data_IF_728198969905
#
_entry.id   IF_728198969905
#
_cell.length_a   1.000
_cell.length_b   1.000
_cell.length_c   1.000
_cell.angle_alpha   90.00
_cell.angle_beta   90.00
_cell.angle_gamma   90.00
#
_symmetry.space_group_name_H-M   'P 1'
#
loop_
_entity.id
_entity.type
_entity.pdbx_description
1 polymer ?
#
# COMPACT_ATOMS: atom_id res chain seq x y z
N UNK A 1 -7.86 8.66 -19.71
CA UNK A 1 -7.18 7.58 -18.75
C UNK A 1 -7.61 7.62 -17.94
N UNK A 2 -7.71 5.96 -17.16
CA UNK A 2 -8.13 5.88 -16.10
C UNK A 2 -7.52 4.44 -15.80
N UNK A 3 -6.59 4.31 -14.29
CA UNK A 3 -6.63 2.85 -13.28
C UNK A 3 -7.59 2.18 -13.13
N UNK A 4 -8.01 0.95 -13.86
CA UNK A 4 -9.41 0.24 -13.29
C UNK A 4 -8.52 -1.54 -12.75
N UNK A 5 -9.45 -1.77 -12.20
CA UNK A 5 -9.03 -3.05 -11.54
C UNK A 5 -9.90 -4.26 -12.19
N UNK A 6 -9.10 -5.41 -13.02
CA UNK A 6 -9.56 -6.06 -13.71
C UNK A 6 -9.75 -7.72 -12.97
N UNK A 7 -10.89 -8.24 -12.20
CA UNK A 7 -11.28 -9.24 -11.36
C UNK A 7 -10.97 -10.40 -12.18
N UNK A 8 -10.48 -11.46 -11.98
CA UNK A 8 -10.46 -12.47 -12.89
C UNK A 8 -11.09 -13.72 -12.29
N UNK A 9 -11.23 -13.66 -10.47
CA UNK A 9 -11.87 -14.52 -9.90
C UNK A 9 -11.98 -13.78 -8.52
N UNK A 10 -11.93 -14.34 -7.16
CA UNK A 10 -12.65 -13.55 -5.93
C UNK A 10 -11.16 -13.15 -5.32
N UNK A 11 -9.58 -13.96 -6.03
CA UNK A 11 -8.45 -13.60 -5.29
C UNK A 11 -7.58 -12.98 -6.68
N UNK A 12 -7.86 -12.90 -7.39
CA UNK A 12 -6.83 -12.67 -8.64
C UNK A 12 -7.78 -10.79 -9.06
N UNK A 13 -6.87 -9.90 -8.84
CA UNK A 13 -6.85 -8.49 -9.36
C UNK A 13 -5.58 -8.02 -10.13
N UNK A 14 -5.94 -7.92 -11.28
CA UNK A 14 -5.25 -7.05 -11.88
C UNK A 14 -5.07 -5.63 -12.44
N UNK A 15 -4.12 -5.28 -12.58
CA UNK A 15 -4.48 -3.08 -12.54
C UNK A 15 -4.65 -3.34 -14.30
N UNK A 16 -5.20 -2.49 -14.92
CA UNK A 16 -5.51 -2.12 -16.28
C UNK A 16 -5.49 -0.89 -16.63
N UNK A 17 -4.89 0.07 -17.29
CA UNK A 17 -4.98 1.28 -17.21
C UNK A 17 -5.95 1.56 -18.97
N UNK A 18 -7.30 2.18 -18.75
CA UNK A 18 -8.25 2.43 -19.78
C UNK A 18 -7.38 3.61 -20.45
N UNK A 19 -6.56 3.69 -21.80
CA UNK A 19 -6.23 4.41 -22.66
C UNK A 19 -6.77 4.27 -24.15
N UNK A 20 -6.66 4.78 -24.62
CA UNK A 20 -6.50 4.58 -26.25
C UNK A 20 -5.89 3.72 -26.81
N UNK A 21 -6.37 2.84 -27.85
CA UNK A 21 -5.72 1.32 -28.33
C UNK A 21 -6.07 0.26 -28.48
N UNK A 22 -5.43 -0.83 -28.94
CA UNK A 22 -5.12 -2.35 -28.52
C UNK A 22 -5.02 -2.94 -27.26
N UNK A 23 -5.54 -3.32 -26.61
CA UNK A 23 -5.34 -3.30 -24.73
C UNK A 23 -5.69 -5.26 -25.31
N UNK A 24 -4.17 -5.48 -24.91
CA UNK A 24 -3.42 -6.79 -24.95
C UNK A 24 -4.02 -7.22 -23.42
N UNK A 25 -4.96 -8.57 -22.93
CA UNK A 25 -4.94 -9.18 -21.95
C UNK A 25 -4.18 -10.35 -21.76
N UNK A 26 -3.46 -11.07 -21.19
CA UNK A 26 -3.09 -12.47 -21.56
C UNK A 26 -3.04 -13.01 -20.06
N UNK A 27 -4.26 -13.79 -19.70
CA UNK A 27 -4.48 -14.70 -18.58
C UNK A 27 -4.09 -15.90 -18.67
N UNK A 28 -3.25 -16.17 -17.88
CA UNK A 28 -2.99 -18.36 -17.28
C UNK A 28 -2.54 -17.86 -16.05
N UNK A 29 -2.43 -19.43 -15.67
CA UNK A 29 -1.92 -19.37 -14.54
C UNK A 29 -0.28 -19.51 -14.53
N UNK A 30 0.37 -19.04 -15.08
CA UNK A 30 2.08 -18.44 -15.35
C UNK A 30 2.16 -17.16 -15.20
N UNK A 31 0.91 -16.35 -16.08
CA UNK A 31 1.23 -14.80 -16.20
C UNK A 31 0.10 -14.35 -16.73
N UNK A 32 0.07 -13.14 -15.94
CA UNK A 32 -1.27 -12.16 -15.99
C UNK A 32 -0.61 -10.80 -16.43
N UNK A 33 -1.11 -10.12 -17.65
CA UNK A 33 -0.48 -9.48 -18.17
C UNK A 33 -1.36 -8.40 -18.81
N UNK A 34 -1.36 -7.32 -18.97
CA UNK A 34 -1.84 -6.26 -19.35
C UNK A 34 -1.22 -5.57 -20.03
N UNK A 35 -0.94 -5.28 -21.61
CA UNK A 35 -0.01 -4.60 -22.30
C UNK A 35 -0.97 -4.17 -23.95
N UNK A 36 0.10 -3.62 -24.89
CA UNK A 36 -0.68 -3.03 -26.26
C UNK A 36 -1.12 -2.01 -26.11
N UNK A 37 -0.79 -0.89 -25.10
CA UNK A 37 -0.29 0.64 -24.81
C UNK A 37 0.56 0.81 -23.99
N UNK A 38 0.84 2.06 -24.55
CA UNK A 38 2.34 3.11 -23.68
C UNK A 38 1.88 2.87 -22.12
N UNK A 39 1.05 2.86 -21.81
CA UNK A 39 0.79 3.27 -20.30
C UNK A 39 0.64 1.85 -19.45
N UNK A 40 -0.32 0.63 -20.08
CA UNK A 40 0.03 -0.15 -19.90
C UNK A 40 1.22 -1.39 -20.02
N UNK A 41 1.80 -0.99 -20.85
CA UNK A 41 3.34 -1.46 -21.20
C UNK A 41 4.35 -1.12 -19.95
N UNK A 42 4.47 0.59 -20.17
CA UNK A 42 5.03 0.56 -19.04
C UNK A 42 4.66 0.05 -17.27
N UNK A 43 3.36 0.00 -16.82
CA UNK A 43 2.77 -0.62 -15.85
C UNK A 43 3.32 -2.67 -15.51
N UNK A 44 3.05 -2.67 -16.74
CA UNK A 44 2.95 -4.45 -16.69
C UNK A 44 4.87 -4.38 -16.72
N UNK A 45 6.29 -3.80 -16.72
CA UNK A 45 6.97 -4.13 -16.84
C UNK A 45 7.63 -3.55 -15.46
N UNK A 46 6.72 -2.37 -14.83
CA UNK A 46 7.07 -1.94 -13.48
C UNK A 46 7.02 -3.34 -12.46
N UNK A 47 5.90 -4.00 -12.58
CA UNK A 47 4.69 -4.57 -11.91
C UNK A 47 5.87 -5.89 -12.13
N UNK A 48 6.15 -6.65 -13.33
CA UNK A 48 7.28 -7.61 -13.52
C UNK A 48 8.50 -7.45 -12.67
N UNK A 49 8.83 -6.44 -12.59
CA UNK A 49 10.08 -5.98 -12.04
C UNK A 49 9.85 -6.09 -10.72
N UNK A 50 9.42 -5.30 -10.40
CA UNK A 50 8.17 -5.12 -8.56
C UNK A 50 7.87 -6.71 -7.61
N UNK A 51 7.38 -7.22 -8.40
CA UNK A 51 6.97 -8.94 -7.75
C UNK A 51 8.48 -10.01 -7.84
N UNK A 52 9.42 -9.35 -8.71
CA UNK A 52 10.78 -10.30 -9.08
C UNK A 52 11.23 -9.89 -7.62
N UNK A 53 11.39 -8.47 -7.32
CA UNK A 53 12.06 -8.13 -5.97
C UNK A 53 11.07 -8.60 -4.25
N UNK A 54 9.96 -8.26 -4.76
CA UNK A 54 9.06 -9.31 -3.53
C UNK A 54 9.72 -10.41 -3.09
N UNK A 55 9.34 -11.37 -4.48
CA UNK A 55 9.73 -12.68 -4.18
C UNK A 55 11.01 -12.55 -3.78
N UNK A 56 11.56 -12.56 -4.22
CA UNK A 56 13.20 -12.83 -3.55
C UNK A 56 12.91 -12.11 -2.30
N UNK A 57 12.54 -11.38 -1.59
CA UNK A 57 12.33 -10.91 -0.02
C UNK A 57 11.56 -12.20 0.59
N UNK A 58 10.62 -12.30 -0.09
CA UNK A 58 9.28 -13.72 0.44
C UNK A 58 10.69 -14.99 0.48
N UNK A 59 11.54 -15.22 -0.54
CA UNK A 59 12.18 -16.52 -0.21
C UNK A 59 13.45 -16.19 1.29
N UNK A 60 13.71 -15.04 1.50
CA UNK A 60 14.90 -14.85 2.74
C UNK A 60 14.41 -15.81 3.82
N UNK A 61 13.11 -15.46 4.28
CA UNK A 61 12.50 -16.57 4.99
C UNK A 61 12.48 -18.30 4.64
N UNK A 62 12.51 -18.62 3.64
CA UNK A 62 12.61 -20.33 3.29
C UNK A 62 13.91 -20.42 2.94
N UNK A 63 14.59 -19.56 2.90
CA UNK A 63 16.41 -19.56 3.07
C UNK A 63 16.66 -19.91 4.79
N UNK A 64 16.62 -18.87 5.51
CA UNK A 64 16.33 -18.97 6.92
C UNK A 64 15.91 -20.77 7.19
N UNK A 65 14.66 -20.71 7.08
CA UNK A 65 14.26 -22.13 7.40
C UNK A 65 15.16 -23.36 7.26
N UNK A 66 15.58 -22.89 6.30
CA UNK A 66 16.52 -24.29 5.73
C UNK A 66 17.83 -23.98 6.50
N UNK A 67 18.52 -23.19 6.25
CA UNK A 67 19.48 -23.61 7.26
C UNK A 67 19.18 -23.99 8.87
N UNK A 68 18.39 -23.42 8.99
CA UNK A 68 17.68 -23.76 11.04
C UNK A 68 17.78 -25.61 10.85
N UNK A 69 17.00 -26.15 9.82
CA UNK A 69 16.99 -27.36 9.52
C UNK A 69 18.26 -28.39 9.41
N UNK A 70 18.97 -26.91 8.49
CA UNK A 70 20.18 -27.79 8.29
C UNK A 70 21.56 -28.10 8.89
N UNK A 71 21.14 -27.07 10.51
CA UNK A 71 21.86 -26.98 11.46
C UNK A 71 23.11 -25.64 11.13
N UNK A 72 23.04 -25.15 10.25
CA UNK A 72 24.19 -24.03 10.10
C UNK A 72 24.22 -23.21 11.14
N UNK A 73 25.13 -22.59 11.09
CA UNK A 73 25.01 -21.27 11.89
C UNK A 73 24.60 -20.00 11.76
N UNK A 74 23.31 -19.97 12.78
CA UNK A 74 22.18 -19.07 12.79
C UNK A 74 23.00 -17.74 12.77
N UNK A 75 24.16 -17.40 13.30
CA UNK A 75 24.80 -15.53 13.49
C UNK A 75 25.29 -15.28 12.28
N UNK A 76 25.46 -16.36 11.50
CA UNK A 76 26.57 -16.14 10.47
C UNK A 76 25.39 -16.03 8.63
N UNK A 77 24.58 -17.35 8.58
CA UNK A 77 23.42 -16.99 8.31
C UNK A 77 22.24 -15.54 8.18
N UNK A 78 22.42 -15.38 9.87
CA UNK A 78 20.80 -14.02 10.16
C UNK A 78 22.31 -12.68 9.27
N UNK A 79 23.03 -12.81 9.82
CA UNK A 79 23.96 -11.41 8.94
C UNK A 79 23.79 -11.63 7.61
N UNK A 80 24.10 -12.72 6.72
CA UNK A 80 24.34 -12.87 5.45
C UNK A 80 22.59 -12.41 4.71
N UNK A 81 22.08 -13.28 5.35
CA UNK A 81 20.33 -12.59 4.83
C UNK A 81 20.07 -11.36 5.18
N UNK A 82 20.44 -10.50 6.33
CA UNK A 82 20.32 -9.08 6.80
C UNK A 82 20.49 -8.41 5.65
N UNK A 83 22.05 -8.58 5.20
CA UNK A 83 22.62 -8.08 3.86
C UNK A 83 22.43 -8.04 2.73
N UNK A 84 21.66 -9.00 2.62
CA UNK A 84 20.85 -9.48 1.14
C UNK A 84 19.41 -9.05 1.42
N UNK A 85 18.42 -8.94 1.98
CA UNK A 85 17.58 -8.36 2.46
C UNK A 85 17.98 -6.78 2.31
N UNK A 86 18.35 -5.91 3.07
CA UNK A 86 18.74 -4.59 2.73
C UNK A 86 19.59 -4.11 1.46
N UNK A 87 19.87 -5.04 0.73
CA UNK A 87 20.12 -4.61 -0.92
C UNK A 87 18.62 -4.27 -1.97
N UNK A 88 18.27 -5.50 -1.70
CA UNK A 88 16.86 -5.62 -2.25
C UNK A 88 15.70 -4.66 -1.81
N UNK A 89 15.96 -4.13 -1.01
CA UNK A 89 14.85 -3.13 -0.14
C UNK A 89 15.30 -1.76 -0.92
N UNK A 90 16.40 -1.84 -1.12
CA UNK A 90 17.27 -0.70 -1.71
C UNK A 90 16.89 -0.61 -3.13
N UNK A 91 17.04 -1.59 -3.86
CA UNK A 91 17.03 -2.12 -5.25
C UNK A 91 14.77 -1.63 -5.16
N UNK A 92 14.29 -2.33 -4.33
CA UNK A 92 12.87 -2.04 -4.16
C UNK A 92 12.32 -0.50 -4.42
N UNK A 93 12.93 0.29 -3.22
CA UNK A 93 12.80 1.58 -2.94
C UNK A 93 13.52 2.71 -4.11
N UNK A 94 14.51 2.24 -4.66
CA UNK A 94 15.14 2.49 -5.98
C UNK A 94 13.86 2.67 -7.52
N UNK A 95 13.46 1.66 -7.61
CA UNK A 95 12.46 1.16 -8.82
C UNK A 95 11.16 1.90 -8.53
N UNK A 96 10.70 2.05 -7.89
CA UNK A 96 9.52 2.95 -7.24
C UNK A 96 9.64 3.86 -7.28
N UNK A 97 10.77 4.30 -6.08
CA UNK A 97 10.93 6.01 -6.31
C UNK A 97 11.10 6.57 -8.10
N UNK A 98 12.64 5.98 -8.58
CA UNK A 98 12.59 6.33 -10.36
C UNK A 98 11.15 5.72 -11.42
N UNK A 99 10.44 5.00 -10.83
CA UNK A 99 9.34 4.67 -11.84
C UNK A 99 7.85 6.01 -11.31
N UNK A 100 7.90 6.54 -9.76
CA UNK A 100 6.73 7.34 -9.77
C UNK A 100 7.72 8.71 -10.48
N UNK A 101 8.60 8.71 -10.20
CA UNK A 101 9.42 10.03 -10.83
C UNK A 101 9.48 10.26 -12.49
N UNK A 102 9.22 9.18 -13.20
CA UNK A 102 9.25 9.40 -14.33
C UNK A 102 7.58 9.37 -14.80
N UNK A 103 6.83 9.18 -13.76
CA UNK A 103 5.16 9.27 -14.13
C UNK A 103 4.84 10.18 -13.11
N UNK A 104 5.40 11.54 -13.26
CA UNK A 104 4.33 12.40 -12.09
C UNK A 104 3.86 13.54 -12.76
N UNK A 105 3.35 13.30 -14.32
CA UNK A 105 2.69 14.08 -15.29
C UNK A 105 1.86 12.97 -15.53
N UNK A 106 1.64 12.20 -15.21
CA UNK A 106 0.57 10.89 -15.80
C UNK A 106 -0.24 9.89 -14.63
N UNK A 107 -0.86 9.25 -14.83
CA UNK A 107 -1.92 8.32 -14.13
C UNK A 107 -0.78 7.50 -13.12
N UNK A 108 0.31 7.20 -13.66
CA UNK A 108 0.80 5.68 -13.07
C UNK A 108 1.52 5.91 -11.76
N UNK A 109 2.27 7.76 -12.04
CA UNK A 109 2.89 8.47 -10.44
C UNK A 109 1.82 8.14 -9.44
N UNK A 110 1.01 8.52 -9.32
CA UNK A 110 -0.23 8.70 -8.49
C UNK A 110 -0.64 7.25 -8.10
N UNK A 111 -0.92 6.06 -9.16
CA UNK A 111 -1.34 4.61 -8.99
C UNK A 111 -0.53 4.40 -8.23
N UNK A 112 1.24 4.17 -8.46
CA UNK A 112 2.27 3.27 -8.08
C UNK A 112 2.69 4.02 -6.49
N UNK A 113 2.45 4.91 -6.13
CA UNK A 113 2.22 5.63 -4.84
C UNK A 113 1.07 5.32 -4.15
N UNK A 114 -0.17 5.73 -4.53
CA UNK A 114 -0.90 4.87 -4.05
C UNK A 114 -0.78 3.32 -3.46
N UNK A 115 -0.26 2.33 -4.64
CA UNK A 115 -0.13 0.75 -4.41
C UNK A 115 1.15 0.46 -3.02
N UNK A 116 2.10 1.58 -2.95
CA UNK A 116 2.99 1.21 -2.28
C UNK A 116 2.70 2.01 -0.47
N UNK A 117 2.24 3.02 -0.73
CA UNK A 117 1.14 3.80 0.63
C UNK A 117 0.17 3.25 1.00
N UNK A 118 -0.71 2.43 0.32
CA UNK A 118 -2.37 1.75 1.08
C UNK A 118 -1.22 0.96 1.64
N UNK A 119 -0.38 0.28 2.36
CA UNK A 119 0.06 -0.32 3.10
C UNK A 119 0.40 -0.43 3.97
N UNK A 120 0.61 1.26 4.50
CA UNK A 120 0.62 1.99 5.57
C UNK A 120 -0.76 2.04 6.61
N UNK A 121 -0.90 1.59 8.10
CA UNK A 121 -1.63 1.22 8.70
C UNK A 121 -2.10 2.83 9.02
N UNK A 122 -0.88 3.80 9.64
CA UNK A 122 -1.48 5.13 9.57
C UNK A 122 -0.50 5.86 8.56
N UNK A 123 -1.43 6.90 7.63
CA UNK A 123 -0.65 7.72 6.98
C UNK A 123 0.19 8.76 7.89
N UNK A 124 1.55 8.38 6.98
CA UNK A 124 2.61 9.38 8.09
C UNK A 124 3.36 10.07 7.04
N UNK A 125 4.34 11.37 6.98
CA UNK A 125 5.55 11.96 6.47
C UNK A 125 6.87 10.95 6.98
N UNK A 126 7.66 10.56 5.71
CA UNK A 126 9.04 10.15 6.25
C UNK A 126 10.20 10.63 5.03
N UNK A 127 11.13 10.67 5.22
CA UNK A 127 12.43 10.87 4.76
C UNK A 127 11.96 10.58 3.33
N UNK A 128 11.97 9.33 2.95
CA UNK A 128 11.10 8.98 1.58
C UNK A 128 9.85 9.93 0.40
N UNK A 129 9.00 10.12 1.19
CA UNK A 129 7.89 11.05 0.80
C UNK A 129 8.41 12.43 0.54
N UNK A 130 8.65 12.73 1.63
CA UNK A 130 9.83 14.13 1.46
C UNK A 130 10.31 14.87 0.49
N UNK A 131 11.05 13.71 0.58
CA UNK A 131 11.93 13.71 -1.08
C UNK A 131 11.49 13.72 -2.33
N UNK A 132 10.08 12.63 -2.61
CA UNK A 132 9.50 12.69 -3.47
C UNK A 132 8.46 14.12 -3.92
N UNK A 133 8.35 14.58 -2.66
CA UNK A 133 7.23 14.82 -2.77
C UNK A 133 8.08 16.80 -3.14
N UNK A 134 9.10 16.98 -2.89
CA UNK A 134 10.21 17.54 -2.86
C UNK A 134 10.16 18.07 -4.76
N UNK A 135 10.59 16.89 -5.43
CA UNK A 135 10.50 16.98 -6.61
C UNK A 135 9.46 17.10 -7.81
N UNK A 136 8.22 16.21 -6.84
CA UNK A 136 6.79 16.17 -7.63
C UNK A 136 6.22 17.74 -8.21
N UNK A 137 6.19 17.34 -9.15
CA UNK A 137 5.21 18.91 -10.20
C UNK A 137 3.91 18.72 -9.50
N UNK A 138 3.32 19.66 -10.13
CA UNK A 138 1.98 20.42 -9.79
C UNK A 138 1.02 19.36 -9.82
N UNK A 139 1.18 18.60 -10.85
CA UNK A 139 -0.16 17.63 -11.34
C UNK A 139 -0.06 16.41 -10.17
N UNK A 140 1.14 15.56 -10.18
CA UNK A 140 1.19 14.75 -8.70
C UNK A 140 0.41 15.51 -7.82
N UNK A 141 1.20 16.61 -7.22
CA UNK A 141 0.75 16.86 -6.11
C UNK A 141 -0.48 17.28 -5.95
N UNK A 142 -1.27 17.43 -6.90
CA UNK A 142 -2.62 17.74 -7.02
C UNK A 142 -3.98 16.60 -7.33
N UNK A 143 -3.11 15.39 -7.21
CA UNK A 143 -3.91 14.31 -7.69
C UNK A 143 -4.68 13.95 -6.46
N UNK A 144 -5.82 13.53 -6.19
CA UNK A 144 -6.74 13.36 -5.62
C UNK A 144 -6.21 12.48 -4.28
N UNK A 145 -5.43 11.24 -4.56
CA UNK A 145 -5.36 10.62 -3.42
C UNK A 145 -3.79 11.30 -2.69
N UNK A 146 -2.78 11.49 -3.66
CA UNK A 146 -1.44 12.07 -3.36
C UNK A 146 -1.90 13.49 -2.08
N UNK A 147 -3.11 13.75 -2.68
CA UNK A 147 -3.63 15.10 -1.91
C UNK A 147 -3.96 14.63 -0.30
N UNK A 148 -4.82 13.69 -0.61
CA UNK A 148 -5.25 13.22 0.82
C UNK A 148 -5.05 12.98 1.45
N UNK A 149 -3.97 11.92 1.40
CA UNK A 149 -2.74 10.98 1.93
C UNK A 149 -1.74 12.21 2.48
N UNK A 150 -1.50 13.31 1.95
CA UNK A 150 -0.57 14.26 2.48
C UNK A 150 -1.21 15.02 3.39
N UNK A 151 -2.56 15.30 3.03
CA UNK A 151 -3.66 16.07 4.40
C UNK A 151 -3.55 14.90 5.64
N UNK A 152 -4.08 13.56 5.48
CA UNK A 152 -3.90 12.88 6.61
C UNK A 152 -2.52 12.89 7.14
N UNK A 153 -1.30 12.72 6.67
CA UNK A 153 -0.61 12.16 7.00
C UNK A 153 0.59 13.37 7.96
N UNK A 154 0.14 14.62 7.47
CA UNK A 154 0.43 15.94 8.16
C UNK A 154 -0.25 15.95 9.55
N UNK A 155 -2.04 16.00 9.92
CA UNK A 155 -2.26 15.57 10.69
C UNK A 155 -2.17 14.52 11.90
N UNK A 156 -2.16 13.11 11.03
CA UNK A 156 -1.37 12.40 11.85
C UNK A 156 -0.36 12.71 12.58
N UNK A 157 1.16 13.28 11.94
CA UNK A 157 1.77 13.72 12.53
C UNK A 157 1.97 15.12 13.84
N UNK A 158 0.63 16.12 13.53
CA UNK A 158 0.50 16.99 14.26
C UNK A 158 -0.10 16.11 15.73
N UNK A 159 -1.00 15.19 15.64
CA UNK A 159 -1.77 14.61 16.29
C UNK A 159 -0.37 13.71 17.39
N UNK A 160 0.93 13.39 16.77
CA UNK A 160 1.78 12.35 17.25
C UNK A 160 2.87 13.72 18.44
N UNK A 161 3.06 14.87 17.75
CA UNK A 161 3.96 15.36 18.05
C UNK A 161 2.95 16.81 19.12
N UNK A 162 1.52 16.27 19.25
CA UNK A 162 0.57 16.55 20.18
C UNK A 162 0.34 18.51 20.24
N UNK A 163 0.73 18.40 18.63
CA UNK A 163 0.05 19.70 18.26
C UNK A 163 -1.26 19.64 18.16
N UNK A 164 -2.13 19.04 18.09
CA UNK A 164 -3.29 18.50 17.80
C UNK A 164 -3.74 17.79 18.52
N UNK A 165 -4.86 17.65 19.00
CA UNK A 165 -5.56 16.76 20.07
C UNK A 165 -6.25 15.91 18.18
N UNK A 166 -6.58 14.98 19.17
CA UNK A 166 -7.05 13.49 18.27
C UNK A 166 -8.36 14.02 17.91
N UNK A 167 -9.09 14.23 17.22
CA UNK A 167 -10.80 14.55 16.92
C UNK A 167 -11.13 13.26 17.05
N UNK A 168 -12.06 12.94 18.31
CA UNK A 168 -12.82 11.83 17.70
C UNK A 168 -14.05 11.16 17.02
N UNK A 169 -14.13 10.69 16.15
CA UNK A 169 -15.20 10.51 15.07
C UNK A 169 -16.39 11.58 15.48
N UNK A 170 -17.04 11.75 14.95
CA UNK A 170 -18.53 12.16 15.37
C UNK A 170 -19.19 10.95 15.78
N UNK A 171 -19.51 10.79 17.06
CA UNK A 171 -19.92 9.78 17.54
C UNK A 171 -21.81 10.03 17.25
N UNK A 172 -21.74 9.24 16.14
CA UNK A 172 -23.70 9.17 15.44
C UNK A 172 -24.59 9.04 16.77
N UNK A 173 -24.90 10.05 17.60
CA UNK A 173 -25.77 9.76 18.48
C UNK A 173 -26.90 9.11 18.13
N UNK A 174 -26.98 7.71 18.06
CA UNK A 174 -27.88 7.44 18.47
C UNK A 174 -28.02 5.82 18.82
N UNK A 175 -27.40 6.05 19.81
CA UNK A 175 -27.74 5.17 20.96
C UNK A 175 -28.89 5.63 22.11
N UNK A 176 -30.13 5.52 21.67
CA UNK A 176 -31.00 5.52 23.30
C UNK A 176 -30.24 4.37 24.36
N UNK A 177 -29.87 4.94 25.15
CA UNK A 177 -29.20 3.99 25.92
C UNK A 177 -30.16 3.98 26.78
N UNK A 178 -31.05 3.16 27.08
CA UNK A 178 -32.29 2.40 27.88
C UNK A 178 -31.17 2.09 29.06
N UNK A 179 -31.41 3.01 30.17
CA UNK A 179 -31.01 2.73 31.31
C UNK A 179 -31.23 1.53 31.84
N UNK A 180 -30.38 0.88 32.58
CA UNK A 180 -30.93 -0.58 33.35
C UNK A 180 -32.15 -0.53 34.43
N UNK A 181 -33.22 -0.78 34.17
CA UNK A 181 -34.10 -0.74 35.31
C UNK A 181 -33.57 -0.42 37.09
N UNK A 182 -33.93 0.29 37.26
CA UNK A 182 -33.31 -0.09 38.60
C UNK A 182 -34.25 -1.34 39.91
N UNK A 183 -33.74 -1.76 40.87
CA UNK A 183 -34.26 -2.37 41.60
C UNK A 183 -35.85 -2.47 42.11
N UNK A 184 -36.32 -1.19 41.93
CA UNK A 184 -37.33 -0.81 42.62
C UNK A 184 -38.77 -0.79 41.43
N UNK A 185 -38.22 -1.47 39.66
CA UNK A 185 -38.93 -1.71 39.04
C UNK A 185 -39.49 -2.64 38.43
N UNK A 186 -38.63 -3.78 39.40
CA UNK A 186 -39.07 -4.84 39.38
C UNK A 186 -39.98 -5.79 40.23
N UNK A 187 -40.65 -4.87 41.16
CA UNK A 187 -41.36 -5.37 42.30
C UNK A 187 -42.61 -4.74 41.91
N UNK A 188 -43.15 -5.29 41.07
CA UNK A 188 -44.91 -4.70 41.05
C UNK A 188 -45.65 -6.20 40.26
N UNK A 189 -46.19 -6.65 41.54
CA UNK A 189 -46.71 -8.04 41.13
C UNK A 189 -48.16 -7.97 40.34
N UNK A 190 -48.37 -8.57 39.12
CA UNK A 190 -49.05 -8.77 38.20
C UNK A 190 -50.87 -8.94 39.30
N UNK A 191 -51.75 -7.80 38.96
CA UNK A 191 -52.91 -8.28 38.74
C UNK A 191 -53.60 -8.48 37.49
#
# INVERSE_FOLDING_TARGET
VKVGALYIDDESIMPIVLEDGEIVIQFNTAKQTCTGTPLNDSLAAFIERYNRISNQIADLGHQQSRAIMDGEDMDVVNHKLSQKAAMLDQECDKIVTTFIEDNFDNILGPYVFQMVTSAMEIPLTNAWIDALMTKATPKFKNDPYVKEFMQAAERNQAIMTGMEEPTSAPVTENNEQVAPPTPNQMAEPGK
#
